data_IF_887090676686
#
_entry.id   IF_887090676686
#
_cell.length_a   1.000
_cell.length_b   1.000
_cell.length_c   1.000
_cell.angle_alpha   90.00
_cell.angle_beta   90.00
_cell.angle_gamma   90.00
#
_symmetry.space_group_name_H-M   'P 1'
#
loop_
_entity.id
_entity.type
_entity.pdbx_description
1 polymer ?
#
# COMPACT_ATOMS: atom_id res chain seq x y z
N UNK A 1 30.16 -17.89 19.65
CA UNK A 1 29.28 -16.72 19.44
C UNK A 1 27.45 -16.85 18.30
N UNK A 2 26.89 -17.14 19.09
CA UNK A 2 25.80 -16.19 19.68
C UNK A 2 25.28 -15.72 18.25
N UNK A 3 23.94 -15.78 18.47
CA UNK A 3 22.70 -15.97 18.95
C UNK A 3 21.49 -15.78 17.77
N UNK A 4 20.64 -16.17 18.24
CA UNK A 4 18.82 -15.73 17.69
C UNK A 4 18.27 -15.80 16.53
N UNK A 5 17.19 -17.23 16.10
CA UNK A 5 16.09 -17.18 15.12
C UNK A 5 15.41 -17.40 15.97
N UNK A 6 14.36 -16.76 16.59
CA UNK A 6 13.28 -17.13 17.37
C UNK A 6 12.31 -17.00 16.38
N UNK A 7 11.71 -18.12 15.81
CA UNK A 7 10.36 -17.94 15.03
C UNK A 7 9.57 -19.45 15.85
N UNK A 8 9.04 -18.86 16.58
CA UNK A 8 7.85 -19.86 17.15
C UNK A 8 6.61 -19.44 16.56
N UNK A 9 6.43 -20.32 15.81
CA UNK A 9 4.62 -20.85 15.36
C UNK A 9 4.11 -21.65 14.74
N UNK A 10 3.84 -22.70 15.78
CA UNK A 10 2.62 -23.24 16.57
C UNK A 10 1.75 -24.13 15.47
N UNK A 11 1.86 -25.51 15.71
CA UNK A 11 1.22 -26.37 15.65
C UNK A 11 -0.16 -26.87 15.73
N UNK A 12 -0.63 -27.58 14.33
CA UNK A 12 -1.73 -28.11 14.60
C UNK A 12 -1.65 -29.72 13.81
N UNK A 13 -1.61 -30.39 15.36
CA UNK A 13 -1.60 -32.03 15.04
C UNK A 13 -2.33 -33.14 14.15
N UNK A 14 -2.34 -33.17 13.76
CA UNK A 14 -2.48 -34.43 13.03
C UNK A 14 -3.23 -35.43 14.36
N UNK A 15 -3.70 -35.48 15.06
CA UNK A 15 -4.28 -36.44 16.26
C UNK A 15 -5.41 -37.63 15.47
N UNK A 16 -4.22 -38.45 14.55
CA UNK A 16 -4.36 -39.73 14.56
C UNK A 16 -4.66 -40.46 15.63
N UNK A 17 -6.51 -41.13 15.65
CA UNK A 17 -6.95 -41.20 17.27
C UNK A 17 -7.12 -42.76 17.03
N UNK A 18 -5.80 -43.43 17.56
CA UNK A 18 -5.69 -44.81 17.71
C UNK A 18 -6.34 -44.89 19.22
N UNK A 19 -7.78 -45.77 18.75
CA UNK A 19 -8.82 -46.67 19.95
C UNK A 19 -8.97 -45.96 20.95
N UNK A 20 -10.49 -45.74 21.21
CA UNK A 20 -10.92 -47.23 21.69
C UNK A 20 -12.50 -47.23 21.12
N UNK A 21 -13.19 -48.22 21.14
CA UNK A 21 -13.99 -48.68 20.53
C UNK A 21 -15.24 -48.10 21.85
N UNK A 22 -16.82 -48.09 22.05
CA UNK A 22 -17.68 -47.18 22.95
C UNK A 22 -18.40 -45.99 22.75
N UNK A 23 -18.95 -45.50 21.67
CA UNK A 23 -20.25 -45.16 21.78
C UNK A 23 -21.37 -45.04 20.37
N UNK A 24 -22.26 -44.93 21.12
CA UNK A 24 -23.67 -45.96 20.42
C UNK A 24 -24.04 -44.89 19.22
N UNK A 25 -24.50 -45.65 18.03
CA UNK A 25 -25.72 -45.71 17.63
C UNK A 25 -26.94 -44.94 17.85
N UNK A 26 -26.71 -43.69 17.80
CA UNK A 26 -28.11 -42.87 18.06
C UNK A 26 -27.61 -41.43 17.40
N UNK A 27 -26.53 -41.11 16.72
CA UNK A 27 -26.14 -39.90 16.46
C UNK A 27 -25.73 -39.90 14.52
N UNK A 28 -26.77 -39.73 13.87
CA UNK A 28 -25.89 -39.21 12.71
C UNK A 28 -25.20 -38.16 12.31
N UNK A 29 -23.76 -38.56 12.67
CA UNK A 29 -22.48 -37.51 12.69
C UNK A 29 -22.63 -37.15 10.93
N UNK A 30 -23.29 -35.97 10.74
CA UNK A 30 -22.99 -35.47 9.65
C UNK A 30 -21.90 -34.18 9.57
N UNK A 31 -20.62 -35.17 9.09
CA UNK A 31 -19.83 -33.99 8.47
C UNK A 31 -20.18 -33.03 7.59
N UNK A 32 -19.81 -31.76 8.51
CA UNK A 32 -20.08 -30.29 7.96
C UNK A 32 -19.08 -29.66 7.79
N UNK A 33 -18.34 -29.23 6.94
CA UNK A 33 -17.16 -28.61 6.43
C UNK A 33 -17.57 -27.19 7.06
N UNK A 34 -17.58 -26.97 8.31
CA UNK A 34 -18.09 -24.98 8.44
C UNK A 34 -16.38 -24.75 8.91
N UNK A 35 -16.22 -23.56 8.50
CA UNK A 35 -14.90 -22.91 8.90
C UNK A 35 -14.53 -22.79 10.44
N UNK A 36 -13.22 -23.13 10.56
CA UNK A 36 -13.19 -23.39 11.76
C UNK A 36 -12.84 -21.80 12.72
N UNK A 37 -12.64 -20.69 11.88
CA UNK A 37 -12.85 -19.60 12.45
C UNK A 37 -13.87 -18.29 11.50
N UNK A 38 -14.68 -17.69 12.29
CA UNK A 38 -15.04 -16.47 11.16
C UNK A 38 -14.39 -15.50 11.61
N UNK A 39 -14.08 -14.83 11.02
CA UNK A 39 -13.34 -13.32 10.48
C UNK A 39 -14.58 -12.31 10.50
N UNK A 40 -14.11 -11.28 10.96
CA UNK A 40 -15.17 -10.21 11.07
C UNK A 40 -14.36 -8.67 10.99
N UNK A 41 -14.56 -7.76 9.87
CA UNK A 41 -13.95 -6.82 9.77
C UNK A 41 -15.37 -6.08 9.93
N UNK A 42 -15.54 -4.87 10.30
CA UNK A 42 -15.96 -4.18 10.89
C UNK A 42 -17.87 -4.36 11.38
N UNK A 43 -17.76 -5.36 12.13
CA UNK A 43 -19.18 -6.00 12.17
C UNK A 43 -19.60 -7.45 11.18
N UNK A 44 -18.94 -7.38 10.39
CA UNK A 44 -19.36 -8.08 8.92
C UNK A 44 -18.25 -9.19 8.90
N UNK A 45 -19.00 -10.54 8.23
CA UNK A 45 -18.24 -11.61 8.31
C UNK A 45 -17.52 -11.68 6.97
N UNK A 46 -16.24 -11.71 7.48
CA UNK A 46 -15.31 -11.19 6.08
C UNK A 46 -14.66 -12.65 6.10
N UNK A 47 -13.73 -12.22 4.65
CA UNK A 47 -13.05 -13.79 4.02
C UNK A 47 -11.80 -13.04 3.43
N UNK A 48 -10.47 -13.27 4.34
CA UNK A 48 -9.20 -12.55 4.25
C UNK A 48 -8.40 -13.22 3.58
N UNK A 49 -8.38 -12.76 2.13
CA UNK A 49 -7.32 -13.17 1.23
C UNK A 49 -5.71 -11.92 1.33
N UNK A 50 -4.54 -13.06 1.95
CA UNK A 50 -3.40 -12.38 2.35
C UNK A 50 -2.71 -13.09 1.10
N UNK A 51 -1.94 -11.98 0.62
CA UNK A 51 -0.83 -11.90 -0.67
C UNK A 51 0.48 -11.61 -0.06
N UNK A 52 1.49 -12.22 -0.82
CA UNK A 52 2.25 -11.95 -0.47
C UNK A 52 3.06 -11.13 -2.01
N UNK A 53 3.89 -10.04 -1.74
CA UNK A 53 4.19 -9.14 -2.85
C UNK A 53 5.88 -9.54 -2.94
N UNK A 54 6.23 -9.71 -4.61
CA UNK A 54 7.54 -9.72 -4.55
C UNK A 54 8.50 -8.50 -4.34
N UNK A 55 9.87 -8.73 -3.86
CA UNK A 55 10.60 -7.31 -3.10
C UNK A 55 10.50 -6.65 -3.97
N UNK A 56 10.97 -6.37 -5.38
CA UNK A 56 11.47 -5.95 -6.76
C UNK A 56 10.33 -4.88 -7.13
N UNK A 57 9.22 -5.21 -7.02
CA UNK A 57 7.60 -4.65 -7.49
C UNK A 57 6.59 -2.88 -6.02
N UNK A 58 7.21 -2.24 -7.27
CA UNK A 58 6.37 -0.97 -6.46
C UNK A 58 5.22 -1.35 -6.36
N UNK A 59 4.95 -0.66 -4.36
CA UNK A 59 3.77 -1.10 -3.98
C UNK A 59 2.20 -0.42 -4.47
N UNK A 60 3.20 0.93 -4.84
CA UNK A 60 1.62 1.60 -5.56
C UNK A 60 1.68 0.79 -6.34
N UNK A 61 1.99 0.17 -7.54
CA UNK A 61 1.98 -0.14 -8.91
C UNK A 61 1.42 -1.16 -8.43
N UNK A 62 1.21 -2.17 -7.75
CA UNK A 62 0.36 -3.38 -7.45
C UNK A 62 -1.18 -3.29 -6.83
N UNK A 63 -0.73 -2.18 -5.83
CA UNK A 63 -2.11 -1.80 -5.03
C UNK A 63 -2.69 -1.19 -6.29
N UNK A 64 -2.20 -0.40 -7.43
CA UNK A 64 -3.44 0.19 -8.54
C UNK A 64 -3.70 -1.27 -9.13
N UNK A 65 -2.82 -1.90 -9.67
CA UNK A 65 -2.86 -3.32 -10.67
C UNK A 65 -4.14 -4.07 -9.28
N UNK A 66 -4.38 -4.30 -8.65
CA UNK A 66 -5.28 -4.78 -7.83
C UNK A 66 -6.27 -4.32 -7.67
N UNK A 67 -6.42 -2.84 -8.07
CA UNK A 67 -7.55 -2.23 -7.55
C UNK A 67 -8.35 -2.11 -8.82
N UNK A 68 -7.50 -2.08 -10.17
CA UNK A 68 -8.03 -2.07 -11.75
C UNK A 68 -8.70 -3.90 -11.99
N UNK A 69 -7.53 -4.57 -12.23
CA UNK A 69 -7.79 -5.70 -12.80
C UNK A 69 -8.31 -6.73 -11.94
N UNK A 70 -8.37 -6.95 -10.25
CA UNK A 70 -9.98 -7.34 -9.52
C UNK A 70 -10.22 -6.40 -8.82
N UNK A 71 -10.68 -5.29 -8.32
CA UNK A 71 -11.37 -4.81 -7.84
C UNK A 71 -12.78 -4.01 -8.94
N UNK A 72 -12.25 -3.66 -9.36
CA UNK A 72 -13.38 -3.25 -10.16
C UNK A 72 -13.81 -4.25 -11.17
N UNK A 73 -14.01 -5.37 -11.85
CA UNK A 73 -14.45 -6.39 -12.75
C UNK A 73 -15.18 -7.64 -11.56
N UNK A 74 -14.51 -7.28 -10.18
CA UNK A 74 -15.38 -8.43 -9.18
C UNK A 74 -16.25 -7.18 -8.63
N UNK A 75 -16.61 -6.08 -8.98
CA UNK A 75 -17.49 -5.18 -8.03
C UNK A 75 -18.82 -4.85 -8.94
N UNK A 76 -18.28 -5.46 -10.18
CA UNK A 76 -19.46 -5.24 -11.45
C UNK A 76 -20.44 -6.83 -11.11
N UNK A 77 -19.56 -7.90 -10.31
CA UNK A 77 -20.71 -9.79 -10.00
C UNK A 77 -20.37 -9.34 -9.07
N UNK A 78 -20.44 -8.74 -8.10
CA UNK A 78 -20.94 -8.82 -6.89
C UNK A 78 -22.14 -8.97 -6.16
N UNK A 79 -22.44 -9.93 -5.83
CA UNK A 79 -24.57 -9.77 -4.94
C UNK A 79 -24.56 -8.53 -4.14
N UNK A 80 -25.38 -8.18 -4.27
CA UNK A 80 -25.95 -6.89 -3.46
C UNK A 80 -25.91 -7.14 -2.19
N UNK A 81 -24.94 -6.34 -1.44
CA UNK A 81 -24.40 -6.79 -0.04
C UNK A 81 -23.09 -6.88 0.16
N UNK A 82 -22.16 -7.40 -0.38
CA UNK A 82 -20.67 -8.21 -0.47
C UNK A 82 -20.15 -6.58 -0.59
N UNK A 83 -18.95 -6.19 0.12
CA UNK A 83 -18.20 -5.07 -0.04
C UNK A 83 -16.76 -6.00 -0.28
N UNK A 84 -16.02 -4.98 -1.68
CA UNK A 84 -14.34 -5.48 -1.20
C UNK A 84 -13.43 -4.65 -1.30
N UNK A 85 -12.60 -4.79 -0.60
CA UNK A 85 -11.90 -3.59 0.13
C UNK A 85 -10.22 -4.21 0.15
N UNK A 86 -9.13 -3.56 -0.32
CA UNK A 86 -7.76 -3.54 -0.30
C UNK A 86 -7.48 -3.07 1.57
N UNK A 87 -6.99 -3.67 2.11
CA UNK A 87 -6.79 -3.60 3.68
C UNK A 87 -5.43 -3.75 3.80
N UNK A 88 -4.40 -3.38 5.16
CA UNK A 88 -3.50 -3.12 5.60
C UNK A 88 -2.27 -2.07 4.58
N UNK A 89 -0.72 -2.35 4.20
CA UNK A 89 -0.06 -1.68 3.85
C UNK A 89 -0.72 -0.79 2.46
N UNK A 90 -2.06 -1.09 1.44
CA UNK A 90 -2.55 -0.69 0.43
C UNK A 90 -3.10 0.59 1.45
N UNK A 91 -4.05 0.09 2.66
CA UNK A 91 -4.97 0.67 2.74
C UNK A 91 -4.11 2.62 3.62
N UNK A 92 -3.17 2.05 4.48
CA UNK A 92 -2.10 2.44 4.95
C UNK A 92 -1.43 3.51 4.22
N UNK A 93 -0.83 2.84 2.77
CA UNK A 93 -0.65 4.11 1.74
C UNK A 93 -1.63 4.91 1.19
N UNK A 94 -3.00 4.78 1.38
CA UNK A 94 -3.73 5.28 0.32
C UNK A 94 -3.93 6.72 1.44
N UNK A 95 -4.51 5.97 2.81
CA UNK A 95 -4.16 7.10 4.11
C UNK A 95 -3.53 8.36 3.44
N UNK A 96 -2.22 7.82 3.69
CA UNK A 96 -1.19 8.61 3.92
C UNK A 96 -0.77 9.45 2.99
N UNK A 97 -1.44 8.91 1.85
CA UNK A 97 -1.16 9.87 0.78
C UNK A 97 -2.27 11.03 0.43
N UNK A 98 -3.56 10.68 1.21
CA UNK A 98 -4.35 11.68 1.41
C UNK A 98 -4.03 12.70 2.35
N UNK A 99 -3.68 12.40 3.65
CA UNK A 99 -2.88 12.93 4.92
C UNK A 99 -1.92 14.19 3.94
N UNK A 100 -1.01 13.88 3.43
CA UNK A 100 -0.09 14.80 2.86
C UNK A 100 -0.35 15.18 1.75
N UNK A 101 -1.60 14.86 0.94
CA UNK A 101 -2.06 15.88 -0.29
C UNK A 101 -3.02 16.72 0.43
N UNK A 102 -3.71 16.96 1.25
CA UNK A 102 -4.05 17.93 2.40
C UNK A 102 -3.03 18.68 2.67
N UNK A 103 -1.96 18.15 3.22
CA UNK A 103 -0.98 18.88 3.97
C UNK A 103 0.08 20.12 3.08
N UNK A 104 0.15 19.23 2.43
CA UNK A 104 0.85 19.76 0.83
C UNK A 104 -0.05 21.02 0.33
N UNK A 105 -1.68 21.44 0.01
CA UNK A 105 -2.72 22.14 -0.07
C UNK A 105 -2.25 23.17 1.12
N UNK A 106 -2.26 23.00 2.47
CA UNK A 106 -2.15 24.00 3.09
C UNK A 106 -0.66 24.68 3.55
N UNK A 107 0.13 23.82 2.92
CA UNK A 107 1.66 24.26 2.75
C UNK A 107 2.01 25.58 1.93
N UNK A 108 1.04 24.94 0.36
CA UNK A 108 1.58 26.10 -0.52
C UNK A 108 0.79 27.40 0.03
N UNK A 109 -0.66 26.82 0.43
CA UNK A 109 -1.25 28.95 0.82
C UNK A 109 -0.42 29.33 2.13
N UNK A 110 0.21 28.92 2.81
CA UNK A 110 1.02 29.31 3.90
C UNK A 110 2.74 30.20 2.98
N UNK A 111 2.99 28.94 1.93
CA UNK A 111 4.29 29.40 1.41
C UNK A 111 3.68 30.56 0.60
N UNK A 112 2.73 30.63 -0.42
CA UNK A 112 1.62 31.77 -0.70
C UNK A 112 2.18 33.29 -0.33
N UNK A 113 1.37 32.88 0.76
CA UNK A 113 1.31 34.09 1.79
C UNK A 113 2.75 34.70 2.23
N UNK A 114 3.25 33.83 2.80
CA UNK A 114 4.82 34.16 3.16
C UNK A 114 5.55 34.66 2.07
N UNK A 115 5.34 34.01 0.96
CA UNK A 115 5.92 35.14 -0.45
C UNK A 115 5.65 36.57 -0.54
N UNK A 116 4.26 36.55 -0.68
CA UNK A 116 3.38 37.80 -0.94
C UNK A 116 4.13 38.51 0.40
N UNK A 117 4.05 38.60 1.63
CA UNK A 117 4.59 39.44 2.45
C UNK A 117 6.03 39.72 2.34
N UNK A 118 6.95 38.99 2.18
CA UNK A 118 8.29 39.03 1.80
C UNK A 118 8.40 39.85 0.23
N UNK A 119 7.77 39.53 -0.89
CA UNK A 119 7.88 40.29 -1.80
C UNK A 119 6.93 41.30 -1.83
N UNK A 120 6.28 41.60 -1.03
CA UNK A 120 5.06 42.75 -0.53
C UNK A 120 4.61 43.18 -2.54
N UNK A 121 4.15 41.80 -2.71
CA UNK A 121 4.07 41.67 -4.28
C UNK A 121 2.67 40.52 -4.32
N UNK A 122 1.68 40.29 -5.15
CA UNK A 122 0.94 39.50 -5.59
C UNK A 122 1.61 38.51 -6.82
N UNK A 123 2.15 38.70 -7.59
CA UNK A 123 2.20 38.48 -8.89
C UNK A 123 3.51 37.59 -8.52
N UNK A 124 4.86 38.36 -8.02
CA UNK A 124 5.85 37.35 -7.68
C UNK A 124 5.93 36.30 -7.30
N UNK A 125 5.36 35.90 -6.22
CA UNK A 125 4.89 34.45 -5.76
C UNK A 125 4.45 33.50 -6.70
N UNK A 126 3.38 34.03 -7.58
CA UNK A 126 3.06 32.60 -8.71
C UNK A 126 3.95 32.65 -9.28
N UNK A 127 4.41 33.42 -9.85
CA UNK A 127 6.14 33.08 -10.70
C UNK A 127 7.15 32.06 -10.18
N UNK A 128 7.01 31.84 -8.49
CA UNK A 128 8.12 31.17 -8.40
C UNK A 128 7.28 30.27 -7.89
N UNK A 129 6.32 29.93 -7.69
CA UNK A 129 5.35 28.97 -7.23
C UNK A 129 5.17 27.66 -8.80
N UNK A 130 4.90 28.54 -10.08
CA UNK A 130 5.05 27.43 -10.94
C UNK A 130 6.32 27.18 -11.28
N UNK A 131 7.46 28.15 -11.27
CA UNK A 131 8.89 27.72 -11.61
C UNK A 131 9.23 26.78 -10.86
N UNK A 132 8.88 26.17 -9.39
CA UNK A 132 9.29 25.43 -8.60
C UNK A 132 8.95 23.95 -9.34
N UNK A 133 7.76 23.60 -9.69
CA UNK A 133 7.42 22.10 -10.24
C UNK A 133 7.79 22.20 -11.39
N UNK A 134 8.44 23.30 -12.46
CA UNK A 134 8.79 23.27 -13.81
C UNK A 134 10.15 22.59 -13.17
N UNK A 135 11.20 22.87 -12.82
CA UNK A 135 12.37 22.66 -12.58
C UNK A 135 12.26 21.17 -11.73
N UNK A 136 11.76 20.88 -10.73
CA UNK A 136 11.39 19.76 -10.68
C UNK A 136 10.73 18.23 -11.57
N UNK A 137 10.39 18.73 -12.80
CA UNK A 137 9.90 18.04 -13.78
C UNK A 137 11.18 17.92 -14.33
N UNK A 138 11.79 18.89 -14.91
CA UNK A 138 13.09 18.96 -15.88
C UNK A 138 14.06 17.87 -14.94
N UNK A 139 14.06 18.35 -13.61
CA UNK A 139 15.48 17.29 -13.24
C UNK A 139 14.96 15.87 -13.05
N UNK A 140 13.76 15.14 -12.73
CA UNK A 140 13.03 14.04 -13.22
C UNK A 140 13.22 13.68 -14.84
N UNK A 141 12.95 14.51 -15.37
CA UNK A 141 12.78 14.46 -17.18
C UNK A 141 14.33 13.84 -17.27
N UNK A 142 15.48 14.38 -17.00
CA UNK A 142 16.73 14.07 -17.28
C UNK A 142 17.54 13.10 -16.64
N UNK A 143 16.77 12.63 -15.21
CA UNK A 143 17.44 11.39 -14.61
C UNK A 143 16.59 10.36 -15.89
N UNK A 144 15.59 10.26 -16.27
CA UNK A 144 14.86 9.39 -17.05
C UNK A 144 15.66 9.45 -18.46
N UNK A 145 16.50 10.58 -18.97
CA UNK A 145 17.06 10.34 -20.01
C UNK A 145 18.37 10.16 -20.03
N UNK A 146 19.20 10.29 -18.31
CA UNK A 146 19.94 9.34 -18.11
C UNK A 146 20.05 7.91 -18.15
N UNK A 147 18.92 7.49 -17.60
CA UNK A 147 18.92 5.96 -17.34
C UNK A 147 18.52 5.35 -18.91
N UNK A 148 18.38 6.09 -19.38
CA UNK A 148 18.28 5.27 -21.28
C UNK A 148 19.26 4.93 -21.67
N UNK A 149 20.25 5.62 -21.11
CA UNK A 149 22.18 5.22 -21.78
C UNK A 149 22.29 3.85 -21.18
N UNK A 150 22.89 2.86 -22.34
CA UNK A 150 23.09 1.92 -21.87
C UNK A 150 24.30 1.69 -20.88
N UNK A 151 24.53 0.75 -20.21
CA UNK A 151 25.34 0.80 -18.91
C UNK A 151 25.61 1.72 -18.40
N UNK A 152 24.61 2.89 -17.74
CA UNK A 152 24.62 3.56 -16.26
C UNK A 152 23.07 3.27 -16.19
N UNK A 153 23.13 3.15 -14.84
CA UNK A 153 21.61 2.88 -14.01
C UNK A 153 21.61 3.69 -12.82
N UNK A 154 21.38 5.01 -13.00
CA UNK A 154 21.07 6.16 -11.60
C UNK A 154 19.98 5.41 -11.04
N UNK A 155 20.04 5.07 -9.78
CA UNK A 155 18.86 5.24 -8.89
C UNK A 155 18.30 6.90 -8.34
N UNK A 156 16.52 6.60 -7.84
CA UNK A 156 16.86 8.25 -7.59
C UNK A 156 16.94 7.61 -6.15
N UNK A 157 17.94 8.05 -5.21
CA UNK A 157 18.35 7.78 -4.06
C UNK A 157 18.40 9.48 -3.53
N UNK A 158 19.03 9.40 -2.22
CA UNK A 158 19.16 10.50 -1.23
C UNK A 158 19.60 11.22 -2.18
N UNK A 159 21.33 10.67 -2.81
CA UNK A 159 21.85 11.56 -3.15
C UNK A 159 21.79 12.85 -4.50
N UNK A 160 21.29 11.81 -5.45
CA UNK A 160 20.97 11.79 -6.63
C UNK A 160 20.01 13.20 -6.65
N UNK A 161 19.20 13.09 -5.24
CA UNK A 161 17.86 13.85 -4.58
C UNK A 161 18.61 15.05 -4.50
N UNK A 162 19.78 15.17 -3.51
CA UNK A 162 20.47 16.16 -3.04
C UNK A 162 21.12 17.30 -3.58
N UNK A 163 21.43 16.63 -5.09
CA UNK A 163 22.05 16.97 -6.32
C UNK A 163 21.21 18.14 -6.83
N UNK A 164 19.47 17.36 -6.80
CA UNK A 164 18.47 18.42 -7.61
C UNK A 164 18.08 19.52 -7.02
N UNK A 165 18.47 19.63 -5.61
CA UNK A 165 17.42 20.79 -4.25
C UNK A 165 19.21 21.49 -4.41
N UNK A 166 20.52 21.70 -4.37
CA UNK A 166 21.44 22.49 -4.30
C UNK A 166 21.57 23.29 -5.71
N UNK A 167 21.18 22.64 -7.24
CA UNK A 167 21.59 23.42 -8.25
C UNK A 167 20.15 24.12 -8.54
#
# INVERSE_FOLDING_TARGET
>A
MSKGTEKAVGYIEALSYHRNRFVDNYLYVLDTTGPDNINHVDLQRSITLTVAVARDAPLGQIVNQAQEQVLKPFRENLPAGDRLELAGAADELAETLNQLGSIFILSLIITYLLLVALYRSFIYPVVIMVTVPLGLTGAVLSLVLVNLIPGVLIPLDMITCLGFVIL
#
